data_IF_799489606589
#
_entry.id   IF_799489606589
#
_cell.length_a   1.000
_cell.length_b   1.000
_cell.length_c   1.000
_cell.angle_alpha   90.00
_cell.angle_beta   90.00
_cell.angle_gamma   90.00
#
_symmetry.space_group_name_H-M   'P 1'
#
loop_
_entity.id
_entity.type
_entity.pdbx_description
1 polymer ?
#
# COMPACT_ATOMS: atom_id res chain seq x y z
N UNK A 1 1.30 4.92 -4.05
CA UNK A 1 0.58 5.41 -2.90
C UNK A 1 -1.32 4.50 -2.75
N UNK A 2 -1.58 4.03 -2.06
CA UNK A 2 -3.03 3.58 -2.42
C UNK A 2 -3.69 2.20 -2.66
N UNK A 3 -2.67 1.65 -3.45
CA UNK A 3 -2.59 0.20 -4.05
C UNK A 3 -1.08 0.11 -4.59
N UNK A 4 -1.14 -1.88 -4.19
CA UNK A 4 0.07 -2.28 -4.14
C UNK A 4 0.72 -2.28 -5.90
N UNK A 5 1.89 -2.73 -5.84
CA UNK A 5 2.85 -2.41 -7.05
C UNK A 5 2.76 -4.12 -7.48
N UNK A 6 3.55 -3.94 -8.42
CA UNK A 6 4.20 -5.84 -9.07
C UNK A 6 5.59 -5.70 -9.14
N UNK A 7 6.02 -4.66 -8.07
CA UNK A 7 7.75 -4.62 -8.10
C UNK A 7 7.39 -5.79 -6.27
N UNK A 8 8.35 -6.13 -5.98
CA UNK A 8 9.08 -6.60 -4.61
C UNK A 8 10.20 -6.87 -3.92
N UNK A 9 10.13 -7.45 -2.97
CA UNK A 9 11.57 -7.78 -2.42
C UNK A 9 12.43 -8.72 -3.16
N UNK A 10 13.25 -8.92 -3.38
CA UNK A 10 14.26 -10.08 -3.46
C UNK A 10 15.23 -11.05 -2.15
N UNK A 11 15.61 -12.17 -2.62
CA UNK A 11 16.77 -12.62 -1.85
C UNK A 11 17.45 -11.72 -0.81
N UNK A 12 17.37 -11.95 0.27
CA UNK A 12 18.25 -11.42 1.48
C UNK A 12 17.81 -9.69 1.72
N UNK A 13 16.56 -9.74 0.77
CA UNK A 13 15.79 -7.95 1.50
C UNK A 13 14.93 -7.87 2.97
N UNK A 14 15.00 -7.09 3.65
CA UNK A 14 14.34 -7.37 4.69
C UNK A 14 13.41 -5.49 4.49
N UNK A 15 12.47 -5.65 4.84
CA UNK A 15 11.64 -4.46 5.29
C UNK A 15 10.84 -4.01 6.33
N UNK A 16 10.68 -2.94 6.12
CA UNK A 16 9.81 -2.68 7.82
C UNK A 16 9.06 -1.13 7.63
N UNK A 17 7.87 -1.31 8.15
CA UNK A 17 6.96 -0.21 7.55
C UNK A 17 6.43 0.46 8.62
N UNK A 18 5.95 1.36 9.32
CA UNK A 18 4.70 2.37 9.83
C UNK A 18 3.99 2.99 9.28
N UNK A 19 2.73 2.92 9.73
CA UNK A 19 1.94 3.92 8.95
C UNK A 19 1.11 4.26 9.89
N UNK A 20 0.70 5.70 9.61
CA UNK A 20 -0.38 6.31 10.48
C UNK A 20 -1.42 6.99 9.92
N UNK A 21 -3.00 6.53 10.26
CA UNK A 21 -4.19 7.08 9.60
C UNK A 21 -4.64 7.83 10.60
N UNK A 22 -5.08 9.21 10.34
CA UNK A 22 -6.38 9.62 10.83
C UNK A 22 -7.20 10.18 10.18
N UNK A 23 -8.47 10.04 10.43
CA UNK A 23 -9.84 10.71 9.68
C UNK A 23 -9.95 12.04 9.56
N UNK A 24 -11.03 12.66 8.74
CA UNK A 24 -10.91 13.67 8.64
C UNK A 24 -12.65 14.19 9.21
N UNK A 25 -12.13 14.65 9.90
CA UNK A 25 -13.78 15.81 11.06
C UNK A 25 -13.58 17.19 10.57
N UNK A 26 -14.40 17.51 10.49
CA UNK A 26 -15.02 19.06 10.76
C UNK A 26 -14.02 19.88 10.11
N UNK A 27 -13.51 19.66 9.39
CA UNK A 27 -12.28 20.61 8.31
C UNK A 27 -10.76 20.03 8.93
N UNK A 28 -10.75 19.38 9.18
CA UNK A 28 -9.32 18.92 10.15
C UNK A 28 -9.26 17.51 9.97
N UNK A 29 -7.71 16.92 10.22
CA UNK A 29 -7.57 15.57 10.72
C UNK A 29 -7.47 15.53 11.97
N UNK A 30 -8.14 14.53 12.78
CA UNK A 30 -8.12 14.33 13.86
C UNK A 30 -7.88 13.06 14.22
N UNK A 31 -7.45 13.39 16.14
CA UNK A 31 -7.18 11.80 16.87
C UNK A 31 -8.43 11.37 17.38
N UNK A 32 -8.87 11.98 17.26
CA UNK A 32 -10.71 12.05 18.23
C UNK A 32 -11.56 12.77 17.29
N UNK A 33 -12.78 12.13 17.32
CA UNK A 33 -14.03 12.84 16.71
C UNK A 33 -14.39 13.62 17.54
N UNK A 34 -15.51 14.55 17.64
CA UNK A 34 -16.78 15.67 18.50
C UNK A 34 -17.17 14.57 19.79
N UNK A 35 -17.03 13.53 19.58
CA UNK A 35 -17.56 12.31 20.56
C UNK A 35 -16.54 11.93 21.36
N UNK A 36 -15.31 12.41 21.52
CA UNK A 36 -14.08 11.96 22.11
C UNK A 36 -13.96 10.50 21.99
N UNK A 37 -14.24 10.16 20.75
CA UNK A 37 -13.62 8.63 19.67
C UNK A 37 -12.52 8.92 19.37
N UNK A 38 -11.63 7.73 19.62
CA UNK A 38 -10.28 7.81 18.43
C UNK A 38 -10.45 7.03 17.50
N UNK A 39 -10.23 7.90 16.61
CA UNK A 39 -10.44 8.03 15.48
C UNK A 39 -8.93 7.63 13.88
N UNK A 40 -7.81 7.67 14.68
CA UNK A 40 -6.63 7.64 14.89
C UNK A 40 -6.41 6.44 14.98
N UNK A 41 -5.38 5.49 13.74
CA UNK A 41 -4.51 4.07 14.38
C UNK A 41 -3.41 4.61 13.39
N UNK A 42 -2.64 3.24 13.77
CA UNK A 42 -1.02 3.05 13.21
C UNK A 42 -1.25 1.45 13.26
N UNK A 43 -0.31 1.11 12.02
CA UNK A 43 -0.03 -0.20 11.39
C UNK A 43 1.68 -0.24 10.95
N UNK A 44 2.13 -1.47 11.34
CA UNK A 44 3.26 -1.81 10.97
C UNK A 44 3.15 -3.26 10.32
N UNK A 45 4.05 -3.00 9.24
CA UNK A 45 4.55 -4.59 8.48
C UNK A 45 6.11 -4.83 8.55
N UNK A 46 6.68 -6.29 8.84
CA UNK A 46 7.27 -6.48 8.41
C UNK A 46 7.47 -7.57 7.22
N UNK A 47 9.00 -7.50 6.55
CA UNK A 47 8.66 -8.41 5.38
C UNK A 47 9.92 -8.73 4.81
N UNK A 48 10.37 -9.97 4.53
CA UNK A 48 11.32 -10.92 3.55
C UNK A 48 11.37 -11.12 2.62
N UNK A 49 12.19 -11.14 1.71
CA UNK A 49 12.58 -11.32 0.50
C UNK A 49 12.93 -12.67 -0.05
N UNK A 50 12.93 -13.18 -0.58
CA UNK A 50 13.45 -14.72 -1.69
C UNK A 50 13.19 -15.03 -2.93
N UNK A 51 14.41 -15.39 -3.58
CA UNK A 51 14.09 -15.77 -5.10
C UNK A 51 14.69 -14.73 -6.10
N UNK A 52 14.88 -14.13 -6.45
CA UNK A 52 15.63 -13.22 -8.17
C UNK A 52 14.32 -13.00 -8.67
N UNK A 53 13.51 -11.97 -8.91
CA UNK A 53 12.56 -11.66 -9.47
C UNK A 53 12.89 -11.03 -10.98
N UNK A 54 13.90 -10.63 -11.49
CA UNK A 54 15.09 -10.61 -12.24
C UNK A 54 15.29 -12.07 -13.41
N UNK A 55 15.83 -12.85 -12.91
CA UNK A 55 15.85 -14.16 -13.33
C UNK A 55 15.40 -15.04 -13.53
N UNK A 56 13.77 -15.57 -12.41
CA UNK A 56 13.11 -16.38 -12.19
C UNK A 56 11.78 -15.71 -11.61
N UNK A 57 11.82 -16.14 -10.09
CA UNK A 57 10.30 -15.24 -9.55
C UNK A 57 11.21 -15.27 -7.93
N UNK A 58 10.74 -14.05 -8.02
CA UNK A 58 11.22 -13.32 -6.37
C UNK A 58 9.70 -13.77 -5.88
N UNK A 59 9.59 -13.44 -4.49
CA UNK A 59 8.32 -13.82 -3.42
C UNK A 59 9.08 -12.94 -2.25
N UNK A 60 7.93 -12.69 -1.37
CA UNK A 60 8.11 -12.09 -0.06
C UNK A 60 7.07 -12.52 0.68
N UNK A 61 7.58 -12.55 2.10
CA UNK A 61 6.54 -12.90 2.92
C UNK A 61 6.45 -11.69 3.86
N UNK A 62 5.16 -11.66 4.78
CA UNK A 62 5.20 -10.12 5.45
C UNK A 62 3.92 -10.32 6.26
N UNK A 63 4.60 -9.58 7.26
CA UNK A 63 3.62 -10.15 8.47
C UNK A 63 3.13 -8.87 9.26
N UNK A 64 1.86 -8.14 9.09
CA UNK A 64 1.36 -6.57 9.51
C UNK A 64 0.65 -7.12 10.68
N UNK A 65 0.88 -6.07 11.85
CA UNK A 65 0.15 -5.62 12.90
C UNK A 65 -0.56 -4.47 12.37
N UNK A 66 -2.09 -4.62 12.76
CA UNK A 66 -2.68 -3.92 12.22
C UNK A 66 -3.46 -2.30 12.82
N UNK A 67 -3.07 -2.62 14.58
CA UNK A 67 -3.43 -1.63 15.55
C UNK A 67 -1.76 -1.49 16.59
N UNK A 68 -1.68 -0.31 16.06
CA UNK A 68 -0.80 -0.10 16.96
C UNK A 68 -1.05 0.90 18.58
N UNK A 69 -2.07 1.21 17.97
CA UNK A 69 -2.53 1.91 19.36
C UNK A 69 -3.35 1.65 19.62
N UNK A 70 -3.63 1.22 20.87
CA UNK A 70 -4.62 0.54 21.58
C UNK A 70 -5.48 2.02 22.66
N UNK A 71 -7.11 1.59 22.17
CA UNK A 71 -8.02 2.42 22.86
C UNK A 71 -8.09 1.84 24.00
N UNK A 72 -8.17 2.86 25.49
CA UNK A 72 -8.95 2.82 26.61
C UNK A 72 -9.88 1.41 26.95
N UNK A 73 -9.05 0.16 27.45
CA UNK A 73 -10.27 -1.39 27.10
C UNK A 73 -10.01 -2.39 26.26
N UNK A 74 -9.67 -2.10 24.82
CA UNK A 74 -8.69 -2.69 23.47
C UNK A 74 -7.75 -3.81 24.01
N UNK A 75 -7.79 -4.38 23.22
CA UNK A 75 -6.95 -5.72 22.79
C UNK A 75 -5.07 -4.51 22.53
N UNK A 76 -4.22 -5.04 23.02
CA UNK A 76 -2.85 -4.03 22.82
C UNK A 76 -1.73 -4.30 21.84
N UNK A 77 -0.64 -3.78 22.14
CA UNK A 77 0.20 -3.69 20.52
C UNK A 77 0.30 -5.86 20.37
N UNK A 78 -0.38 -5.74 18.86
CA UNK A 78 -0.05 -6.95 18.33
C UNK A 78 -1.26 -7.81 18.46
N UNK A 79 -2.27 -7.77 19.08
CA UNK A 79 -3.63 -8.68 19.62
C UNK A 79 -4.22 -8.86 17.87
N UNK A 80 -3.99 -7.78 17.39
CA UNK A 80 -4.63 -7.72 15.52
C UNK A 80 -3.32 -8.26 14.54
N UNK A 81 -3.51 -8.96 13.59
CA UNK A 81 -2.80 -9.12 12.73
C UNK A 81 -3.00 -9.67 11.29
N UNK A 82 -1.87 -9.44 10.71
CA UNK A 82 -2.29 -10.65 9.52
C UNK A 82 -1.04 -11.15 8.89
N UNK A 83 -0.61 -12.17 8.32
CA UNK A 83 0.60 -12.75 7.57
C UNK A 83 -0.10 -12.41 6.17
N UNK A 84 0.68 -12.34 5.03
CA UNK A 84 0.54 -12.31 3.50
C UNK A 84 2.13 -13.41 2.98
N UNK A 85 1.86 -13.71 1.29
CA UNK A 85 2.50 -13.66 0.77
C UNK A 85 2.35 -13.15 -0.49
N UNK A 86 3.66 -12.79 -2.12
CA UNK A 86 3.50 -12.38 -2.74
C UNK A 86 4.24 -13.24 -3.48
N UNK A 87 4.15 -13.20 -5.01
CA UNK A 87 5.08 -13.46 -6.21
C UNK A 87 5.42 -12.23 -6.89
N UNK A 88 6.25 -12.22 -7.49
CA UNK A 88 6.31 -11.64 -8.64
C UNK A 88 7.58 -12.05 -9.39
N UNK A 89 7.36 -11.82 -10.84
CA UNK A 89 8.94 -11.27 -11.92
C UNK A 89 8.98 -10.08 -12.14
N UNK A 90 9.76 -9.84 -12.81
CA UNK A 90 10.35 -8.57 -13.72
C UNK A 90 10.24 -8.91 -15.04
N UNK A 91 10.29 -8.50 -15.86
CA UNK A 91 10.20 -8.54 -17.11
C UNK A 91 11.20 -7.01 -18.17
N UNK A 92 12.83 -7.05 -17.77
CA UNK A 92 13.34 -5.69 -18.22
C UNK A 92 13.12 -5.72 -19.68
N UNK A 93 13.16 -6.99 -20.00
CA UNK A 93 13.44 -6.92 -21.73
C UNK A 93 12.07 -6.41 -22.93
N UNK A 94 10.72 -6.42 -22.00
CA UNK A 94 9.66 -6.47 -21.88
C UNK A 94 8.99 -5.07 -21.71
N UNK A 95 9.61 -4.18 -22.19
CA UNK A 95 9.28 -2.44 -21.61
C UNK A 95 9.86 -2.58 -20.27
N UNK A 96 9.91 -2.78 -19.28
CA UNK A 96 10.52 -2.45 -17.99
C UNK A 96 8.87 -3.13 -17.17
N UNK A 97 8.49 -4.73 -17.70
CA UNK A 97 7.43 -5.01 -16.81
C UNK A 97 7.27 -5.55 -15.87
N UNK A 98 6.48 -5.39 -14.81
CA UNK A 98 6.80 -6.72 -13.86
C UNK A 98 4.76 -6.74 -13.62
N UNK A 99 5.11 -8.18 -13.25
CA UNK A 99 4.18 -8.93 -12.25
C UNK A 99 4.05 -9.29 -11.44
N UNK A 100 2.70 -9.81 -10.53
CA UNK A 100 3.11 -10.22 -9.44
C UNK A 100 1.36 -10.80 -8.66
N UNK A 101 0.95 -12.02 -7.81
CA UNK A 101 0.11 -12.33 -7.37
C UNK A 101 0.27 -12.16 -6.28
N UNK A 102 -0.67 -11.61 -5.37
CA UNK A 102 -0.58 -12.11 -3.72
C UNK A 102 -1.61 -12.50 -2.97
N UNK A 103 -1.35 -12.87 -1.79
CA UNK A 103 -3.03 -13.14 -0.85
C UNK A 103 -2.25 -12.36 0.52
N UNK A 104 -2.79 -11.40 0.57
CA UNK A 104 -2.53 -10.59 1.66
C UNK A 104 -3.00 -10.83 3.24
N UNK A 105 -3.61 -11.55 3.53
CA UNK A 105 -4.49 -11.91 4.71
C UNK A 105 -4.54 -13.89 4.61
N UNK A 106 -3.98 -14.75 4.23
CA UNK A 106 -4.23 -16.08 4.48
C UNK A 106 -4.17 -16.25 5.83
N UNK A 107 -3.80 -15.84 6.96
CA UNK A 107 -3.02 -15.73 8.59
C UNK A 107 -3.46 -14.39 9.24
N UNK A 108 -4.74 -14.59 9.99
CA UNK A 108 -5.25 -13.92 10.53
C UNK A 108 -5.58 -13.98 11.72
N UNK A 109 -5.23 -13.27 12.78
CA UNK A 109 -5.18 -13.37 14.64
C UNK A 109 -5.88 -11.98 15.07
N UNK A 110 -6.45 -12.21 15.85
CA UNK A 110 -7.45 -11.51 17.30
C UNK A 110 -8.35 -11.07 15.93
N UNK A 111 -9.16 -9.79 15.99
CA UNK A 111 -10.18 -9.43 15.68
C UNK A 111 -10.12 -8.68 14.42
N UNK A 112 -9.28 -8.99 13.81
CA UNK A 112 -9.17 -8.85 12.44
C UNK A 112 -10.07 -9.46 11.09
N UNK A 113 -11.21 -8.68 10.89
CA UNK A 113 -11.75 -9.22 10.32
C UNK A 113 -12.17 -8.84 8.71
N UNK A 114 -10.99 -8.74 8.48
CA UNK A 114 -10.65 -8.70 6.62
C UNK A 114 -11.37 -8.97 6.25
N UNK A 115 -11.88 -9.07 5.08
CA UNK A 115 -11.61 -10.13 3.58
C UNK A 115 -10.38 -10.73 3.28
N UNK A 116 -10.68 -11.64 2.71
CA UNK A 116 -9.32 -12.26 1.89
C UNK A 116 -9.12 -11.09 0.98
N UNK A 117 -7.97 -10.63 0.88
CA UNK A 117 -7.37 -9.92 -0.27
C UNK A 117 -6.66 -10.49 -1.16
N UNK A 118 -6.84 -11.43 -1.79
CA UNK A 118 -6.43 -11.34 -3.08
C UNK A 118 -6.37 -10.70 -4.36
N UNK A 119 -4.93 -10.80 -5.24
CA UNK A 119 -5.23 -9.89 -6.32
C UNK A 119 -4.20 -10.42 -7.20
N UNK A 120 -3.93 -9.80 -8.23
CA UNK A 120 -3.21 -9.63 -9.29
C UNK A 120 -2.62 -8.49 -9.73
N UNK A 121 -1.33 -8.00 -9.86
CA UNK A 121 -1.24 -6.87 -10.71
C UNK A 121 -0.31 -6.60 -11.84
N UNK A 122 -0.09 -5.63 -12.73
CA UNK A 122 0.75 -5.30 -13.95
C UNK A 122 1.40 -3.95 -13.28
N UNK A 123 2.95 -3.82 -13.25
CA UNK A 123 3.29 -2.42 -13.35
C UNK A 123 4.37 -2.00 -14.43
N UNK A 124 4.00 -1.20 -15.12
CA UNK A 124 5.38 -1.01 -15.92
C UNK A 124 5.80 0.88 -15.41
N UNK A 125 7.53 0.57 -15.67
CA UNK A 125 8.36 1.56 -15.46
C UNK A 125 8.60 2.43 -16.68
N UNK A 126 8.63 3.85 -17.29
CA UNK A 126 9.16 4.43 -17.86
C UNK A 126 9.39 5.82 -17.93
N UNK A 127 10.45 6.32 -18.70
CA UNK A 127 10.64 7.85 -18.59
C UNK A 127 9.50 8.53 -19.43
N UNK A 128 8.79 9.34 -18.83
CA UNK A 128 8.19 10.89 -19.21
C UNK A 128 9.36 11.31 -20.05
N UNK A 129 9.15 11.62 -21.67
CA UNK A 129 10.10 12.67 -22.33
C UNK A 129 11.56 12.02 -22.12
N UNK A 130 11.09 11.19 -22.62
CA UNK A 130 13.29 10.58 -23.04
C UNK A 130 14.27 11.15 -23.16
N UNK A 131 13.92 12.01 -24.37
CA UNK A 131 14.55 13.23 -25.21
C UNK A 131 15.52 14.31 -24.52
N UNK A 132 14.52 14.63 -23.16
CA UNK A 132 15.12 15.99 -22.39
C UNK A 132 15.55 15.89 -21.84
N UNK A 133 16.38 16.65 -21.22
CA UNK A 133 17.47 17.23 -20.18
C UNK A 133 16.94 16.75 -18.54
N UNK A 134 15.27 16.46 -18.54
CA UNK A 134 14.85 16.41 -17.61
C UNK A 134 14.22 15.09 -17.68
N UNK A 135 14.36 14.06 -17.19
CA UNK A 135 13.38 12.32 -17.57
C UNK A 135 12.20 12.65 -15.98
N UNK A 136 11.39 12.21 -16.60
CA UNK A 136 10.53 11.69 -15.24
C UNK A 136 10.36 10.39 -15.18
N UNK A 137 10.80 9.67 -14.25
CA UNK A 137 10.65 8.32 -13.75
C UNK A 137 9.42 8.11 -13.29
N UNK A 138 8.59 7.59 -14.11
CA UNK A 138 6.92 6.88 -13.91
C UNK A 138 6.48 5.54 -13.95
N UNK A 139 5.93 5.23 -13.22
CA UNK A 139 5.06 4.13 -12.39
C UNK A 139 3.46 4.14 -13.21
N UNK A 140 2.97 2.50 -14.29
CA UNK A 140 1.64 3.15 -14.02
C UNK A 140 1.55 1.41 -13.99
N UNK A 141 0.46 1.10 -12.60
CA UNK A 141 0.04 -0.08 -12.04
C UNK A 141 -1.46 -0.38 -12.19
N UNK A 142 -1.99 -1.63 -13.23
CA UNK A 142 -3.18 -1.96 -12.95
C UNK A 142 -3.23 -3.73 -12.41
N UNK A 143 -4.33 -3.55 -11.79
CA UNK A 143 -4.75 -4.82 -11.03
C UNK A 143 -6.27 -5.21 -10.77
N UNK A 144 -6.76 -6.61 -10.51
CA UNK A 144 -7.53 -6.74 -10.35
C UNK A 144 -7.62 -7.73 -8.92
N UNK A 145 -8.61 -7.37 -7.40
CA UNK A 145 -8.62 -8.04 -6.20
C UNK A 145 -9.99 -8.04 -5.74
N UNK A 146 -9.97 -9.11 -4.93
CA UNK A 146 -10.66 -9.33 -4.06
C UNK A 146 -10.35 -7.94 -2.49
N UNK A 147 -11.18 -8.65 -1.57
CA UNK A 147 -10.94 -8.00 -0.30
C UNK A 147 -10.75 -6.47 0.31
N UNK A 148 -9.42 -5.88 -0.23
CA UNK A 148 -9.64 -4.71 -0.31
C UNK A 148 -9.88 -3.61 -1.36
N UNK A 149 -9.74 -4.60 -2.35
CA UNK A 149 -9.71 -3.92 -3.42
C UNK A 149 -11.55 -4.00 -4.34
N UNK A 150 -12.45 -4.33 -3.67
CA UNK A 150 -13.78 -4.47 -3.44
C UNK A 150 -14.45 -3.15 -3.86
N UNK A 151 -15.52 -3.33 -4.99
CA UNK A 151 -16.30 -1.82 -5.05
C UNK A 151 -17.53 -1.69 -3.87
N UNK A 152 -18.03 -0.85 -4.04
CA UNK A 152 -18.84 0.11 -2.82
C UNK A 152 -19.89 -1.26 -2.80
N UNK A 153 -20.54 -1.42 -4.16
CA UNK A 153 -21.45 -2.30 -4.05
C UNK A 153 -21.31 -3.99 -3.44
N UNK A 154 -19.84 -3.94 -3.55
CA UNK A 154 -19.23 -5.92 -2.31
C UNK A 154 -19.60 -5.57 -1.11
N UNK A 155 -19.22 -4.23 -0.68
CA UNK A 155 -18.81 -4.03 0.68
C UNK A 155 -20.05 -3.46 1.21
N UNK A 156 -21.22 -3.49 1.16
CA UNK A 156 -22.62 -3.35 1.31
C UNK A 156 -23.21 -4.10 1.25
N UNK A 157 -22.81 -5.03 0.61
CA UNK A 157 -23.63 -6.86 0.18
C UNK A 157 -22.88 -7.59 0.92
N UNK A 158 -21.31 -7.23 1.50
CA UNK A 158 -20.78 -7.88 1.88
C UNK A 158 -19.69 -8.99 1.34
N UNK A 159 -19.81 -9.27 0.40
CA UNK A 159 -19.25 -10.06 -0.82
C UNK A 159 -17.67 -9.79 -1.14
N UNK A 160 -17.08 -10.72 -1.35
CA UNK A 160 -15.69 -10.77 -1.98
C UNK A 160 -15.86 -10.48 -3.45
N UNK A 161 -16.63 -10.23 -3.93
CA UNK A 161 -16.47 -10.40 -5.54
C UNK A 161 -14.82 -8.87 -6.28
N UNK A 162 -13.97 -9.76 -7.11
CA UNK A 162 -13.00 -9.02 -7.52
C UNK A 162 -13.64 -7.81 -8.36
N UNK A 163 -12.39 -6.58 -8.15
CA UNK A 163 -12.83 -5.27 -9.16
C UNK A 163 -11.48 -5.23 -9.56
N UNK A 164 -11.51 -4.00 -10.14
CA UNK A 164 -10.11 -3.51 -10.58
C UNK A 164 -9.60 -2.16 -9.99
N UNK A 165 -8.50 -2.47 -9.36
CA UNK A 165 -7.91 -0.99 -9.02
C UNK A 165 -6.74 -0.53 -10.36
N UNK A 166 -5.99 0.58 -10.22
CA UNK A 166 -5.17 0.99 -10.83
C UNK A 166 -4.30 2.41 -10.68
N UNK A 167 -3.34 3.05 -10.78
CA UNK A 167 -3.11 3.81 -10.65
C UNK A 167 -1.54 4.56 -11.23
N UNK A 168 -0.72 5.60 -10.96
CA UNK A 168 -0.18 6.22 -12.10
C UNK A 168 0.79 6.67 -10.82
N UNK A 169 2.11 7.01 -11.04
CA UNK A 169 3.03 7.87 -9.82
C UNK A 169 4.29 8.21 -11.03
N UNK A 170 4.85 9.40 -10.94
CA UNK A 170 5.56 10.15 -11.38
C UNK A 170 6.56 10.65 -10.47
N UNK A 171 7.66 10.85 -10.90
CA UNK A 171 8.91 11.70 -9.97
C UNK A 171 9.26 12.94 -10.01
N UNK A 172 8.59 14.22 -9.59
CA UNK A 172 8.59 15.63 -10.18
C UNK A 172 9.55 15.91 -10.07
N UNK A 173 9.87 15.54 -8.77
CA UNK A 173 11.82 16.30 -8.43
C UNK A 173 12.51 15.10 -8.07
N UNK A 174 13.93 15.34 -7.94
CA UNK A 174 15.13 14.38 -7.03
C UNK A 174 14.18 13.75 -6.06
N UNK A 175 13.93 12.90 -5.90
CA UNK A 175 13.60 12.01 -4.15
C UNK A 175 12.43 12.58 -4.10
N UNK A 176 11.79 13.42 -4.65
CA UNK A 176 10.32 14.00 -4.51
C UNK A 176 9.15 12.77 -6.04
N UNK A 177 8.18 12.00 -5.32
CA UNK A 177 7.44 11.65 -6.59
C UNK A 177 6.14 11.84 -6.01
N UNK A 178 4.74 12.16 -6.53
CA UNK A 178 3.39 12.23 -6.79
C UNK A 178 2.84 10.89 -6.77
N UNK A 179 1.80 10.63 -6.52
CA UNK A 179 1.32 9.31 -7.42
C UNK A 179 -0.55 9.21 -6.92
N UNK A 180 -1.85 8.95 -7.61
CA UNK A 180 -2.76 9.23 -7.78
C UNK A 180 -3.22 7.28 -7.73
N UNK A 181 -4.29 7.42 -7.37
CA UNK A 181 -4.76 5.74 -7.42
C UNK A 181 -6.04 5.86 -7.12
N UNK A 182 -6.52 4.48 -7.99
CA UNK A 182 -7.84 4.17 -7.63
C UNK A 182 -7.71 2.48 -6.91
N UNK A 183 -8.12 2.11 -5.51
CA UNK A 183 -7.98 1.44 -4.89
C UNK A 183 -9.23 0.23 -5.35
N UNK A 184 -10.10 0.12 -6.48
CA UNK A 184 -11.36 -0.42 -5.90
C UNK A 184 -13.03 0.29 -5.58
N UNK A 185 -12.99 0.95 -4.88
CA UNK A 185 -13.88 1.78 -4.38
C UNK A 185 -13.58 3.47 -4.04
N UNK A 186 -12.40 3.94 -4.07
CA UNK A 186 -11.81 5.46 -3.58
C UNK A 186 -10.67 5.77 -4.20
N UNK A 187 -10.73 7.06 -4.73
CA UNK A 187 -9.53 7.75 -5.21
C UNK A 187 -8.58 7.98 -3.94
N UNK A 188 -7.41 7.48 -3.78
CA UNK A 188 -6.28 7.89 -3.09
C UNK A 188 -5.15 9.10 -4.37
N UNK A 189 -4.39 9.85 -3.31
CA UNK A 189 -3.46 10.82 -3.85
C UNK A 189 -2.51 11.32 -2.84
N UNK A 190 -1.35 11.16 -2.72
CA UNK A 190 -0.53 11.29 -1.86
C UNK A 190 1.13 11.78 -2.57
N UNK A 191 2.29 11.88 -2.04
CA UNK A 191 3.53 11.97 -2.26
C UNK A 191 3.93 11.23 -1.93
N UNK A 192 5.47 10.99 -2.29
CA UNK A 192 6.50 9.85 -1.59
C UNK A 192 7.78 11.08 -1.65
N UNK A 193 8.87 10.58 -1.12
CA UNK A 193 9.72 11.02 -0.58
C UNK A 193 10.94 10.32 -0.10
N UNK A 194 12.46 10.20 -0.60
CA UNK A 194 13.36 9.57 -0.21
C UNK A 194 14.28 10.28 0.45
N UNK A 195 14.26 11.09 1.22
CA UNK A 195 15.35 12.38 1.63
C UNK A 195 17.31 11.85 1.65
N UNK A 196 16.87 10.53 1.72
CA UNK A 196 18.66 10.53 2.40
C UNK A 196 18.94 9.33 1.28
N UNK A 197 20.48 9.59 1.59
CA UNK A 197 21.30 7.91 0.36
C UNK A 197 21.16 6.61 0.96
N UNK A 198 20.42 6.12 2.08
CA UNK A 198 20.18 5.19 2.83
C UNK A 198 18.14 5.02 2.44
N UNK A 199 18.43 3.66 2.21
CA UNK A 199 16.92 3.08 1.95
C UNK A 199 15.71 3.67 3.05
N UNK A 200 15.79 4.55 3.42
CA UNK A 200 14.36 5.65 4.31
C UNK A 200 13.38 5.83 3.47
N UNK A 201 12.66 6.16 3.27
CA UNK A 201 11.46 6.02 2.49
C UNK A 201 10.09 6.71 3.13
N UNK A 202 9.64 7.76 3.57
CA UNK A 202 8.06 8.51 3.79
C UNK A 202 7.29 8.42 2.63
N UNK A 203 6.07 8.41 2.78
CA UNK A 203 5.12 9.28 2.39
C UNK A 203 3.70 9.31 3.10
N UNK A 204 3.01 10.43 2.13
CA UNK A 204 1.85 11.38 3.04
C UNK A 204 0.93 11.24 2.07
N UNK A 205 -0.09 11.19 2.45
CA UNK A 205 -1.46 11.64 1.19
C UNK A 205 -2.66 11.40 2.35
N UNK A 206 -3.84 11.52 1.27
CA UNK A 206 -5.13 11.47 1.35
C UNK A 206 -5.77 10.31 0.66
N UNK A 207 -6.03 9.34 1.71
CA UNK A 207 -7.27 8.16 1.07
C UNK A 207 -8.38 8.72 1.10
N UNK A 208 -9.20 7.65 0.07
CA UNK A 208 -10.71 7.97 0.11
C UNK A 208 -11.24 9.87 -0.79
N UNK A 209 -10.31 10.63 -1.05
CA UNK A 209 -10.76 11.94 -1.63
C UNK A 209 -12.72 11.72 -2.35
N UNK A 210 -12.80 10.44 -2.67
CA UNK A 210 -14.31 10.49 -2.91
C UNK A 210 -15.22 10.33 -2.12
N UNK A 211 -14.73 10.34 -0.74
CA UNK A 211 -15.78 9.89 0.38
C UNK A 211 -16.57 8.77 0.38
N UNK A 212 -15.80 7.74 -0.54
CA UNK A 212 -17.15 6.51 -0.96
C UNK A 212 -16.95 5.37 0.37
N UNK A 213 -16.12 5.51 0.90
CA UNK A 213 -15.73 4.55 2.31
C UNK A 213 -16.66 5.49 3.26
N UNK A 214 -16.88 4.38 4.67
CA UNK A 214 -17.58 4.94 5.56
C UNK A 214 -16.71 5.35 6.75
N UNK A 215 -15.67 5.87 6.78
CA UNK A 215 -14.79 6.60 7.17
C UNK A 215 -14.50 7.43 6.66
N UNK A 216 -15.06 7.91 5.40
CA UNK A 216 -14.73 9.36 4.32
C UNK A 216 -12.97 9.31 4.07
N UNK A 217 -12.81 10.40 3.96
CA UNK A 217 -11.30 11.57 3.31
C UNK A 217 -10.02 10.85 4.58
N UNK A 218 -9.11 9.98 4.48
CA UNK A 218 -8.31 10.11 5.85
C UNK A 218 -6.92 10.55 5.23
N UNK A 219 -6.19 11.10 6.28
CA UNK A 219 -4.80 11.74 6.20
C UNK A 219 -4.07 10.02 6.77
N UNK A 220 -2.81 10.08 5.43
CA UNK A 220 -2.29 8.81 5.83
C UNK A 220 -0.64 9.64 5.95
N UNK A 221 0.15 9.22 6.86
CA UNK A 221 1.45 8.98 6.92
C UNK A 221 2.23 7.79 6.78
N UNK A 222 3.14 6.99 5.81
CA UNK A 222 3.91 6.02 5.89
C UNK A 222 5.20 6.41 5.88
N UNK A 223 6.02 5.25 6.63
CA UNK A 223 7.53 5.03 6.94
C UNK A 223 8.11 3.99 6.71
N UNK A 224 8.75 3.70 5.79
CA UNK A 224 9.65 2.65 5.35
C UNK A 224 10.22 2.77 5.40
N UNK A 225 11.58 1.54 6.01
CA UNK A 225 13.05 1.29 5.55
C UNK A 225 13.04 -0.29 5.23
N UNK A 226 14.19 -0.45 4.15
CA UNK A 226 14.42 -1.57 3.42
C UNK A 226 15.72 -0.99 3.77
N UNK A 227 16.69 -2.72 3.78
CA UNK A 227 18.10 -3.84 4.05
C UNK A 227 18.10 -4.55 3.20
N UNK A 228 19.47 -5.04 2.52
CA UNK A 228 19.81 -6.22 2.11
C UNK A 228 21.00 -6.34 2.67
N UNK A 229 20.90 -7.92 3.44
CA UNK A 229 21.65 -8.48 4.40
C UNK A 229 23.18 -9.59 3.34
#
# INVERSE_FOLDING_TARGET
>A
FGIPSAMGSSWKDVFVSVAYTADYDEGLFTWYDKNNKKVADGSMNFGFGFGDPNESIGGEISVGIISLLSQKGESGFGADGTAGIKLHKSFPSFLNTHAAISWTNPIKWGEATKKDTVYGVISKEFELRPDADKKFASLLTLGVGTGSHRSNTAIKENTNDPNIFGGYGVQILPRVSFASSWNGNALNAGFGLSPFDFPLNFSLGISDITENSTNGAQFNINTGYSFRF
#
